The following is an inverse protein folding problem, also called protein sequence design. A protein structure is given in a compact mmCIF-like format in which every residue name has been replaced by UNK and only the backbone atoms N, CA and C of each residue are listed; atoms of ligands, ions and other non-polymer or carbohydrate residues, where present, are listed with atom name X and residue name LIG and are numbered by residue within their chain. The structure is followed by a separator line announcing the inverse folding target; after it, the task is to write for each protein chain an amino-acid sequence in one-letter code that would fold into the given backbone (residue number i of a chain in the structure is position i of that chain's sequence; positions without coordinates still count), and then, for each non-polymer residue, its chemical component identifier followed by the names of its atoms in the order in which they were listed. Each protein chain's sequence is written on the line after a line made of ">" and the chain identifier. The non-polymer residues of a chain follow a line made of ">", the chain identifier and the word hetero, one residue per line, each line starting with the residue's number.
data_IF_602660877503
#
_entry.id   IF_602660877503
#
_cell.length_a   1.000
_cell.length_b   1.000
_cell.length_c   1.000
_cell.angle_alpha   90.00
_cell.angle_beta   90.00
_cell.angle_gamma   90.00
#
_symmetry.space_group_name_H-M   'P 1'
#
loop_
_entity.id
_entity.type
_entity.pdbx_description
1 polymer ?
#
# COMPACT_ATOMS: atom_id res chain seq x y z
N UNK A 1 -21.90 -11.40 -35.76
CA UNK A 1 -22.54 -12.74 -35.86
C UNK A 1 -22.34 -13.92 -34.52
N UNK A 2 -21.14 -13.73 -34.17
CA UNK A 2 -20.63 -14.73 -32.42
C UNK A 2 -21.62 -14.22 -31.49
N UNK A 3 -22.50 -12.71 -31.21
CA UNK A 3 -22.40 -12.21 -30.44
C UNK A 3 -24.03 -11.93 -30.60
N UNK A 4 -24.93 -12.30 -31.90
CA UNK A 4 -25.85 -12.62 -32.26
C UNK A 4 -26.49 -14.21 -32.01
N UNK A 5 -25.21 -15.12 -32.39
CA UNK A 5 -25.21 -16.56 -31.74
C UNK A 5 -25.17 -16.96 -29.86
N UNK A 6 -24.81 -15.71 -29.86
CA UNK A 6 -24.36 -16.22 -28.06
C UNK A 6 -25.62 -15.90 -27.51
N UNK A 7 -26.23 -14.58 -27.82
CA UNK A 7 -27.31 -14.21 -27.27
C UNK A 7 -28.63 -14.72 -27.82
N UNK A 8 -28.77 -15.48 -28.97
CA UNK A 8 -29.92 -16.36 -29.46
C UNK A 8 -29.78 -17.72 -29.04
N UNK A 9 -28.53 -18.16 -28.41
CA UNK A 9 -28.18 -19.56 -28.05
C UNK A 9 -27.54 -20.06 -26.75
N UNK A 10 -26.89 -19.00 -25.85
CA UNK A 10 -26.72 -18.57 -24.72
C UNK A 10 -27.21 -18.42 -23.99
N UNK A 11 -28.08 -16.97 -24.19
CA UNK A 11 -29.30 -16.66 -22.78
C UNK A 11 -29.92 -17.39 -22.41
N UNK A 12 -30.24 -17.84 -23.52
CA UNK A 12 -31.88 -19.32 -23.20
C UNK A 12 -31.21 -20.55 -22.55
N UNK A 13 -29.88 -20.99 -22.56
CA UNK A 13 -29.20 -21.96 -22.09
C UNK A 13 -28.97 -22.19 -20.47
N UNK A 14 -28.75 -20.32 -20.45
CA UNK A 14 -28.15 -19.76 -19.09
C UNK A 14 -29.33 -20.13 -18.25
N UNK A 15 -30.26 -19.46 -19.00
CA UNK A 15 -31.57 -19.48 -17.56
C UNK A 15 -32.15 -20.46 -18.10
N UNK A 16 -32.21 -21.63 -18.96
CA UNK A 16 -32.93 -22.68 -18.44
C UNK A 16 -31.90 -23.61 -17.13
N UNK A 17 -30.30 -23.30 -17.67
CA UNK A 17 -29.51 -23.78 -16.24
C UNK A 17 -29.40 -23.40 -15.02
N UNK A 18 -29.46 -22.03 -15.17
CA UNK A 18 -29.99 -21.17 -13.66
C UNK A 18 -31.28 -21.76 -13.28
N UNK A 19 -32.12 -21.58 -13.31
CA UNK A 19 -33.66 -21.93 -13.62
C UNK A 19 -33.78 -23.31 -13.14
N UNK A 20 -33.15 -24.30 -14.05
CA UNK A 20 -33.47 -25.13 -12.91
C UNK A 20 -32.74 -26.05 -11.88
N UNK A 21 -31.36 -24.98 -11.63
CA UNK A 21 -30.88 -25.18 -10.39
C UNK A 21 -31.66 -24.60 -9.08
N UNK A 22 -32.15 -23.02 -9.48
CA UNK A 22 -33.28 -22.61 -8.84
C UNK A 22 -34.16 -23.46 -8.60
N UNK A 23 -34.93 -24.13 -9.23
CA UNK A 23 -35.92 -24.90 -8.95
C UNK A 23 -36.03 -26.27 -8.19
N UNK A 24 -34.74 -26.50 -8.22
CA UNK A 24 -33.98 -27.62 -6.92
C UNK A 24 -34.20 -27.56 -6.11
N UNK A 25 -33.99 -26.33 -5.58
CA UNK A 25 -34.58 -25.25 -4.15
C UNK A 25 -35.44 -25.52 -3.33
N UNK A 26 -35.89 -25.71 -1.97
CA UNK A 26 -37.02 -25.93 -1.45
C UNK A 26 -37.22 -24.67 -0.88
N UNK A 27 -37.18 -23.64 -1.80
CA UNK A 27 -37.69 -21.95 -0.89
C UNK A 27 -38.02 -21.31 -1.79
N UNK A 28 -39.18 -20.55 -1.32
CA UNK A 28 -40.27 -19.80 -2.30
C UNK A 28 -39.58 -19.01 -2.94
N UNK A 29 -38.64 -18.02 -2.69
CA UNK A 29 -38.20 -16.92 -3.70
C UNK A 29 -37.68 -17.42 -4.55
N UNK A 30 -36.97 -19.36 -4.44
CA UNK A 30 -36.20 -19.71 -5.21
C UNK A 30 -37.08 -20.31 -6.01
N UNK A 31 -38.24 -21.04 -6.35
CA UNK A 31 -39.12 -21.72 -7.11
C UNK A 31 -39.77 -20.38 -7.83
N UNK A 32 -40.00 -18.97 -7.14
CA UNK A 32 -40.48 -17.94 -7.94
C UNK A 32 -39.80 -17.38 -8.91
N UNK A 33 -38.04 -17.19 -8.35
CA UNK A 33 -37.28 -16.70 -9.26
C UNK A 33 -37.05 -18.00 -10.52
N UNK A 34 -37.06 -19.36 -10.01
CA UNK A 34 -36.96 -20.13 -11.39
C UNK A 34 -38.30 -19.91 -12.26
N UNK A 35 -39.92 -19.81 -11.74
CA UNK A 35 -40.85 -19.40 -12.29
C UNK A 35 -40.52 -18.12 -13.54
N UNK A 36 -40.37 -16.97 -12.79
CA UNK A 36 -40.07 -15.94 -13.62
C UNK A 36 -38.91 -16.00 -14.80
N UNK A 37 -37.78 -16.82 -14.34
CA UNK A 37 -36.88 -16.89 -15.20
C UNK A 37 -37.64 -17.91 -16.45
N UNK A 38 -38.58 -18.77 -16.70
CA UNK A 38 -39.27 -19.86 -17.57
C UNK A 38 -40.09 -18.70 -18.29
N UNK A 39 -41.05 -18.28 -17.85
CA UNK A 39 -41.81 -16.99 -18.34
C UNK A 39 -40.93 -15.85 -19.30
N UNK A 40 -40.11 -15.63 -18.64
CA UNK A 40 -39.31 -14.40 -19.36
C UNK A 40 -38.51 -15.51 -20.67
N UNK A 41 -38.34 -16.75 -20.26
CA UNK A 41 -37.77 -17.52 -21.70
C UNK A 41 -38.81 -17.63 -22.69
N UNK A 42 -40.02 -17.73 -22.28
CA UNK A 42 -40.73 -18.09 -23.02
C UNK A 42 -41.33 -16.69 -23.92
N UNK A 43 -41.25 -15.52 -23.34
CA UNK A 43 -41.47 -14.36 -23.83
C UNK A 43 -40.49 -14.06 -24.70
N UNK A 44 -39.48 -14.43 -24.61
CA UNK A 44 -38.12 -13.65 -25.55
C UNK A 44 -38.88 -15.07 -27.05
N UNK A 45 -38.65 -16.22 -26.62
CA UNK A 45 -39.08 -17.10 -27.58
C UNK A 45 -40.16 -16.79 -28.45
N UNK A 46 -41.26 -16.52 -28.05
CA UNK A 46 -42.42 -15.93 -28.70
C UNK A 46 -42.92 -14.45 -28.98
N UNK A 47 -41.20 -14.37 -28.92
CA UNK A 47 -41.05 -12.29 -29.95
C UNK A 47 -41.69 -11.34 -29.28
N UNK A 48 -42.31 -11.99 -28.02
CA UNK A 48 -43.23 -10.50 -27.14
C UNK A 48 -41.84 -9.37 -26.73
N UNK A 49 -40.52 -9.88 -26.28
CA UNK A 49 -39.77 -9.15 -26.27
C UNK A 49 -39.00 -8.74 -27.70
N UNK A 50 -39.21 -7.25 -27.86
CA UNK A 50 -38.28 -6.59 -28.62
C UNK A 50 -36.98 -6.93 -29.15
N UNK A 51 -36.21 -6.87 -30.22
CA UNK A 51 -34.49 -7.38 -30.15
C UNK A 51 -34.08 -5.73 -29.94
N UNK A 52 -34.67 -5.04 -30.39
CA UNK A 52 -34.47 -3.18 -30.01
C UNK A 52 -34.91 -2.77 -28.58
N UNK A 53 -35.43 -3.50 -27.30
CA UNK A 53 -35.70 -2.91 -26.36
C UNK A 53 -34.50 -3.57 -25.53
N UNK A 54 -34.02 -5.05 -25.61
CA UNK A 54 -33.09 -5.99 -25.48
C UNK A 54 -31.43 -5.08 -26.15
N UNK A 55 -31.56 -4.47 -26.79
CA UNK A 55 -30.56 -3.58 -27.03
C UNK A 55 -30.43 -2.55 -26.64
N UNK A 56 -31.47 -1.91 -26.13
CA UNK A 56 -31.18 -0.62 -25.79
C UNK A 56 -30.93 -0.89 -24.48
N UNK A 57 -31.33 -1.98 -23.59
CA UNK A 57 -31.26 -2.03 -22.04
C UNK A 57 -29.69 -2.53 -22.21
N UNK A 58 -29.08 -3.48 -23.36
CA UNK A 58 -27.66 -3.75 -22.92
C UNK A 58 -26.62 -2.40 -23.44
N UNK A 59 -27.30 -1.48 -24.17
CA UNK A 59 -26.40 -0.35 -24.17
C UNK A 59 -26.49 0.83 -23.08
N UNK A 60 -27.27 0.65 -21.76
CA UNK A 60 -27.63 1.18 -20.90
C UNK A 60 -26.70 0.41 -19.69
N UNK A 61 -26.33 -0.69 -19.46
CA UNK A 61 -25.64 -1.66 -18.99
C UNK A 61 -24.39 -1.37 -19.15
N UNK A 62 -23.85 -1.16 -20.58
CA UNK A 62 -22.41 -0.58 -20.75
C UNK A 62 -22.11 0.52 -20.62
N UNK A 63 -22.96 1.27 -20.57
CA UNK A 63 -22.67 2.67 -19.86
C UNK A 63 -22.86 3.00 -18.23
N UNK A 64 -23.70 2.07 -17.87
CA UNK A 64 -23.56 1.92 -16.33
C UNK A 64 -22.52 1.50 -15.88
N UNK A 65 -22.00 0.23 -16.87
CA UNK A 65 -20.63 -0.25 -16.16
C UNK A 65 -19.62 0.28 -16.68
N UNK A 66 -19.54 0.83 -17.31
CA UNK A 66 -18.47 2.12 -17.87
C UNK A 66 -18.15 3.28 -16.83
N UNK A 67 -19.32 4.12 -16.57
CA UNK A 67 -19.23 5.19 -15.41
C UNK A 67 -18.97 4.48 -14.36
N UNK A 68 -19.65 3.34 -13.86
CA UNK A 68 -19.45 2.46 -12.28
C UNK A 68 -17.67 1.99 -12.85
N UNK A 69 -17.10 1.80 -13.48
CA UNK A 69 -15.91 1.38 -13.67
C UNK A 69 -14.46 2.79 -13.46
N UNK A 70 -15.61 3.72 -13.61
CA UNK A 70 -14.86 5.07 -13.93
C UNK A 70 -14.79 6.03 -12.45
N UNK A 71 -15.85 5.48 -11.64
CA UNK A 71 -16.24 5.95 -10.87
C UNK A 71 -15.08 4.92 -9.36
N UNK A 72 -15.18 3.83 -9.43
CA UNK A 72 -14.01 3.17 -8.76
C UNK A 72 -12.12 3.37 -9.20
N UNK A 73 -12.14 3.56 -10.27
CA UNK A 73 -10.57 3.85 -10.76
C UNK A 73 -11.00 5.17 -9.91
N UNK A 74 -11.36 6.22 -10.39
CA UNK A 74 -11.04 7.61 -9.63
C UNK A 74 -11.08 7.94 -7.96
N UNK A 75 -11.89 6.74 -7.81
CA UNK A 75 -11.59 6.63 -5.82
C UNK A 75 -10.53 5.92 -5.53
N UNK A 76 -10.31 5.12 -6.33
CA UNK A 76 -8.58 4.12 -6.44
C UNK A 76 -7.05 5.23 -6.78
N UNK A 77 -7.83 6.10 -7.77
CA UNK A 77 -6.34 7.12 -8.19
C UNK A 77 -6.48 8.06 -6.75
N UNK A 78 -7.61 8.44 -6.31
CA UNK A 78 -7.23 9.35 -5.05
C UNK A 78 -7.29 9.19 -3.80
N UNK A 79 -7.33 7.92 -3.32
CA UNK A 79 -6.88 6.97 -2.28
C UNK A 79 -5.53 6.47 -2.53
N UNK A 80 -4.85 6.31 -3.81
CA UNK A 80 -3.51 6.42 -3.77
C UNK A 80 -2.85 7.42 -4.26
N UNK A 81 -3.39 8.43 -4.51
CA UNK A 81 -2.88 9.84 -4.47
C UNK A 81 -2.46 10.09 -2.90
N UNK A 82 -3.76 10.33 -1.73
CA UNK A 82 -3.51 10.69 -0.55
C UNK A 82 -2.75 9.87 0.26
N UNK A 83 -2.77 8.54 -0.31
CA UNK A 83 -1.49 8.16 0.26
C UNK A 83 -0.21 8.01 -0.12
N UNK A 84 0.48 8.25 -1.12
CA UNK A 84 1.66 8.97 -1.23
C UNK A 84 2.23 10.40 -1.20
N UNK A 85 0.68 11.13 -0.93
CA UNK A 85 1.14 12.13 -0.06
C UNK A 85 1.49 12.04 1.20
N UNK A 86 0.52 10.96 2.31
CA UNK A 86 0.78 11.14 3.13
C UNK A 86 2.20 10.03 3.46
N UNK A 87 2.74 9.54 2.63
CA UNK A 87 4.15 8.93 3.07
C UNK A 87 5.49 9.48 2.29
N UNK A 88 4.85 10.59 1.32
CA UNK A 88 5.58 11.42 1.41
C UNK A 88 5.98 12.58 2.03
N UNK A 89 5.04 12.69 2.65
CA UNK A 89 4.86 14.02 4.44
C UNK A 89 6.24 13.86 4.97
N UNK A 90 7.15 14.71 4.64
CA UNK A 90 8.89 14.80 5.09
C UNK A 90 8.28 15.62 6.51
N UNK A 91 7.40 15.13 7.75
CA UNK A 91 7.10 15.88 8.81
C UNK A 91 8.93 15.59 9.97
N UNK A 92 9.35 16.66 9.61
CA UNK A 92 10.28 17.17 10.15
C UNK A 92 10.47 16.13 11.53
N UNK A 93 9.24 16.30 12.49
CA UNK A 93 8.87 15.62 14.03
C UNK A 93 9.54 13.74 13.71
N UNK A 94 9.16 13.45 12.83
CA UNK A 94 9.34 11.73 12.14
C UNK A 94 10.56 11.52 12.40
N UNK A 95 11.82 12.74 11.70
CA UNK A 95 13.06 12.31 11.04
C UNK A 95 13.79 12.69 12.32
N UNK A 96 13.47 13.78 13.21
CA UNK A 96 14.06 14.37 14.43
C UNK A 96 14.03 12.68 15.66
N UNK A 97 12.64 12.78 15.65
CA UNK A 97 11.96 11.69 16.86
C UNK A 97 13.10 10.68 16.96
N UNK A 98 13.72 9.73 15.92
CA UNK A 98 14.30 8.64 16.25
C UNK A 98 15.78 8.52 16.54
N UNK A 99 16.53 10.13 15.84
CA UNK A 99 18.16 10.11 16.41
C UNK A 99 17.56 10.87 17.90
N UNK A 100 17.16 11.90 18.08
CA UNK A 100 16.32 12.20 19.31
C UNK A 100 16.31 11.21 20.81
N UNK A 101 15.85 9.86 20.35
CA UNK A 101 15.80 9.14 21.46
C UNK A 101 16.95 8.51 21.20
N UNK A 102 17.67 8.23 20.34
CA UNK A 102 19.73 7.51 20.61
C UNK A 102 20.09 8.65 21.62
N UNK A 103 20.37 9.88 21.25
CA UNK A 103 20.53 11.13 22.28
C UNK A 103 20.67 10.81 23.79
N UNK A 104 19.41 11.23 23.82
CA UNK A 104 18.72 10.92 25.30
C UNK A 104 19.25 9.84 25.95
N UNK A 105 19.48 8.49 25.14
CA UNK A 105 19.90 7.31 25.52
C UNK A 105 21.37 7.00 25.81
N UNK A 106 22.33 7.57 25.10
CA UNK A 106 23.18 8.19 25.19
C UNK A 106 23.75 8.74 26.22
N UNK A 107 22.76 10.26 26.56
CA UNK A 107 23.44 11.18 27.82
C UNK A 107 23.14 10.39 29.08
N UNK A 108 21.80 9.49 29.07
CA UNK A 108 21.56 9.09 30.19
C UNK A 108 22.39 7.61 30.53
N UNK A 109 22.79 7.06 29.75
CA UNK A 109 24.19 6.15 30.21
C UNK A 109 25.62 6.46 30.57
N UNK A 110 26.07 7.64 29.92
CA UNK A 110 26.91 7.97 30.33
C UNK A 110 26.69 8.81 31.99
N UNK A 111 25.73 9.46 31.42
CA UNK A 111 25.53 10.28 33.59
C UNK A 111 25.23 9.23 34.58
N UNK A 112 24.58 7.79 33.96
CA UNK A 112 24.32 6.80 34.90
C UNK A 112 26.24 5.94 35.32
N UNK A 113 26.95 5.76 34.30
CA UNK A 113 28.14 5.12 34.34
C UNK A 113 29.45 6.70 35.25
N UNK A 114 29.03 7.32 34.98
CA UNK A 114 29.84 8.76 35.66
C UNK A 114 29.14 8.20 37.16
N UNK A 115 28.18 8.56 37.16
CA UNK A 115 27.68 8.76 39.07
C UNK A 115 28.38 6.77 39.37
N UNK A 116 28.13 6.06 39.16
CA UNK A 116 28.32 4.89 39.39
C UNK A 116 30.08 4.92 40.04
N UNK A 117 30.74 5.10 38.79
CA UNK A 117 32.26 5.67 38.39
C UNK A 117 32.48 6.79 39.81
N UNK A 118 31.78 7.57 40.12
CA UNK A 118 31.67 8.72 41.36
C UNK A 118 31.61 7.68 42.51
N UNK A 119 31.16 7.08 42.65
CA UNK A 119 30.65 6.57 44.12
C UNK A 119 31.38 5.48 44.09
N UNK A 120 32.37 4.60 43.06
CA UNK A 120 33.32 3.35 43.44
C UNK A 120 34.88 3.93 43.95
N UNK A 121 34.83 5.02 43.23
CA UNK A 121 36.45 6.24 43.96
C UNK A 121 36.25 6.83 44.99
N UNK A 122 34.87 7.39 45.15
CA UNK A 122 34.75 8.34 46.24
C UNK A 122 34.11 7.78 47.56
N UNK A 123 33.10 7.06 47.30
CA UNK A 123 32.16 6.54 48.48
C UNK A 123 31.57 4.82 48.68
N UNK A 124 33.07 4.49 48.45
CA UNK A 124 33.14 3.01 48.55
C UNK A 124 32.07 2.17 49.16
N UNK A 125 31.79 2.64 50.51
CA UNK A 125 30.78 2.04 51.53
C UNK A 125 29.90 1.82 51.30
N UNK A 126 28.99 2.92 50.21
CA UNK A 126 27.56 2.45 49.74
C UNK A 126 27.72 1.58 48.25
N UNK A 127 29.03 1.84 47.47
CA UNK A 127 28.80 0.81 46.15
C UNK A 127 28.60 0.13 46.18
N UNK A 128 28.06 -1.40 47.29
CA UNK A 128 27.53 -2.54 46.89
C UNK A 128 25.81 -2.07 46.97
N UNK A 129 25.48 -1.35 47.67
CA UNK A 129 23.67 -0.98 47.58
C UNK A 129 23.25 -0.14 46.34
N UNK A 130 24.65 0.27 45.79
CA UNK A 130 24.60 1.24 44.57
C UNK A 130 24.60 0.13 43.29
N UNK A 131 25.58 -0.76 43.04
CA UNK A 131 25.19 -1.60 41.90
C UNK A 131 24.41 -2.44 42.60
N UNK A 132 23.70 -2.92 43.77
CA UNK A 132 22.55 -4.05 43.41
C UNK A 132 21.21 -3.03 43.04
N UNK A 133 21.17 -1.45 43.01
CA UNK A 133 20.16 -1.13 42.84
C UNK A 133 20.16 -1.15 41.19
N UNK A 134 21.54 -0.75 40.53
CA UNK A 134 21.79 -0.94 39.53
C UNK A 134 21.18 -2.11 38.85
N UNK A 135 21.64 -3.47 39.45
CA UNK A 135 21.10 -4.48 38.63
C UNK A 135 19.91 -4.41 38.83
N UNK A 136 19.00 -4.03 39.92
CA UNK A 136 17.77 -3.56 39.61
C UNK A 136 16.75 -3.40 38.40
N UNK A 137 17.65 -2.13 38.00
CA UNK A 137 17.48 -1.50 36.26
C UNK A 137 17.28 -2.27 35.07
N UNK A 138 18.35 -3.28 35.35
CA UNK A 138 18.91 -4.45 34.33
C UNK A 138 17.47 -4.48 33.05
N UNK A 139 15.91 -4.52 33.74
CA UNK A 139 14.82 -4.83 32.73
C UNK A 139 14.34 -3.71 32.14
N UNK A 140 14.59 -2.34 32.91
CA UNK A 140 14.28 -1.61 31.59
C UNK A 140 15.66 -1.07 30.73
N UNK A 141 16.75 -1.18 31.02
CA UNK A 141 18.13 -1.16 30.06
C UNK A 141 17.43 -2.23 28.96
N UNK A 142 17.29 -3.23 29.11
CA UNK A 142 17.08 -4.58 28.13
C UNK A 142 15.77 -4.48 27.40
N UNK A 143 14.71 -3.36 28.00
CA UNK A 143 13.66 -3.26 26.48
C UNK A 143 14.02 -1.69 26.24
N UNK A 144 14.93 -1.19 26.65
CA UNK A 144 15.19 0.48 25.92
C UNK A 144 16.34 -0.22 25.12
N UNK A 145 17.03 -0.85 25.00
CA UNK A 145 18.15 -0.91 24.52
C UNK A 145 17.58 -2.24 22.92
N UNK A 146 17.12 -3.05 23.51
CA UNK A 146 16.13 -3.14 22.29
C UNK A 146 15.26 -2.54 21.20
N UNK A 147 14.75 -1.74 21.96
CA UNK A 147 14.33 -0.42 20.69
C UNK A 147 15.28 0.11 20.03
N UNK A 148 16.35 0.51 20.77
CA UNK A 148 17.66 1.51 19.87
C UNK A 148 17.58 0.19 18.62
N UNK A 149 17.72 -1.36 19.00
CA UNK A 149 18.59 -2.15 17.99
C UNK A 149 17.77 -1.86 17.16
N UNK A 150 16.42 -2.45 17.32
CA UNK A 150 15.25 -2.45 15.91
C UNK A 150 15.56 -1.26 15.09
N UNK A 151 15.58 -0.08 15.99
CA UNK A 151 15.67 0.89 15.17
C UNK A 151 17.28 1.66 14.67
N UNK A 152 17.94 0.99 15.00
CA UNK A 152 19.38 1.01 14.19
C UNK A 152 19.35 -0.05 13.00
N UNK A 153 18.78 -1.17 13.55
CA UNK A 153 19.07 -2.10 11.88
C UNK A 153 17.86 -1.44 10.98
N UNK A 154 17.04 -0.66 11.23
CA UNK A 154 16.20 -0.30 10.49
C UNK A 154 16.44 0.75 9.38
N UNK A 155 17.19 1.94 10.55
CA UNK A 155 18.09 2.61 9.73
C UNK A 155 19.01 2.41 8.73
N UNK A 156 19.54 1.20 9.48
CA UNK A 156 20.67 0.61 8.57
C UNK A 156 20.48 -0.24 7.06
N UNK A 157 19.31 -0.92 7.20
CA UNK A 157 18.54 -1.37 5.54
C UNK A 157 18.23 -0.17 4.87
N UNK A 158 17.53 1.38 5.60
CA UNK A 158 17.03 1.93 4.40
C UNK A 158 18.32 2.56 4.12
N UNK A 159 19.60 2.94 4.35
CA UNK A 159 20.90 3.43 3.80
C UNK A 159 21.24 2.32 2.32
N UNK A 160 21.07 0.77 2.57
CA UNK A 160 21.57 -0.18 2.10
C UNK A 160 20.74 -0.25 0.90
N UNK A 161 19.73 0.37 0.98
CA UNK A 161 18.73 0.24 0.08
C UNK A 161 18.61 1.56 -1.31
N UNK A 162 19.44 2.40 -0.66
CA UNK A 162 19.79 3.85 -1.28
C UNK A 162 20.64 3.10 -2.80
N UNK A 163 19.75 3.10 -3.60
CA UNK A 163 21.13 3.11 -5.31
C UNK A 163 21.96 3.60 -5.03
N UNK A 164 23.20 2.79 -4.88
CA UNK A 164 24.64 3.31 -5.27
C UNK A 164 25.25 4.66 -6.16
N UNK A 165 23.87 4.53 -7.43
CA UNK A 165 24.12 5.82 -8.70
C UNK A 165 23.38 6.74 -8.34
N UNK A 166 22.46 7.19 -6.74
CA UNK A 166 21.95 8.56 -7.07
C UNK A 166 23.30 9.43 -6.66
N UNK A 167 24.40 9.11 -5.89
CA UNK A 167 25.49 9.87 -5.47
C UNK A 167 26.38 10.37 -6.75
N UNK A 168 26.30 10.10 -7.59
CA UNK A 168 26.91 10.04 -9.40
C UNK A 168 26.02 11.36 -10.04
N UNK A 169 25.13 11.47 -10.20
CA UNK A 169 24.01 12.24 -11.16
C UNK A 169 24.42 13.53 -10.38
N UNK A 170 24.22 14.30 -9.36
CA UNK A 170 24.49 15.38 -8.50
C UNK A 170 25.85 15.51 -8.36
N UNK A 171 26.78 14.79 -9.01
CA UNK A 171 28.19 15.48 -8.82
C UNK A 171 28.81 15.56 -10.42
N UNK A 172 27.96 14.73 -11.51
CA UNK A 172 27.80 15.23 -12.42
C UNK A 172 27.31 16.26 -13.08
N UNK A 173 26.46 17.00 -12.62
CA UNK A 173 25.38 18.02 -13.00
C UNK A 173 26.16 19.48 -12.78
N UNK A 174 27.14 19.03 -11.52
CA UNK A 174 27.89 20.36 -11.07
C UNK A 174 29.44 20.73 -11.81
N UNK A 175 29.93 19.58 -12.94
CA UNK A 175 30.63 20.36 -13.30
C UNK A 175 30.77 21.19 -14.86
N UNK A 176 30.82 21.96 -15.12
CA UNK A 176 30.91 23.21 -16.31
C UNK A 176 31.50 21.97 -17.27
N UNK A 177 30.89 21.67 -18.48
CA UNK A 177 31.51 20.97 -19.40
C UNK A 177 32.20 21.79 -19.95
N UNK A 178 33.69 21.39 -20.65
CA UNK A 178 34.44 22.57 -21.04
C UNK A 178 34.13 23.08 -22.37
N UNK A 179 33.48 24.35 -22.79
CA UNK A 179 33.04 24.97 -24.30
C UNK A 179 34.09 24.22 -25.12
N UNK A 180 33.22 23.41 -25.89
CA UNK A 180 33.25 23.45 -27.04
C UNK A 180 34.06 24.07 -28.30
N UNK A 181 35.92 24.54 -28.09
CA UNK A 181 35.94 25.22 -28.88
C UNK A 181 35.13 25.31 -30.71
N UNK A 182 34.98 26.17 -31.38
CA UNK A 182 34.81 26.25 -32.56
C UNK A 182 35.12 25.27 -33.28
N UNK A 183 35.32 24.45 -34.11
CA UNK A 183 35.66 23.79 -35.38
C UNK A 183 35.80 24.85 -36.41
N UNK A 184 37.28 25.34 -36.33
CA UNK A 184 37.59 25.78 -37.91
C UNK A 184 37.40 25.24 -38.85
N UNK A 185 36.08 25.69 -40.04
CA UNK A 185 35.79 25.35 -41.24
C UNK A 185 36.96 25.65 -42.18
N UNK A 186 37.47 24.02 -42.41
CA UNK A 186 38.87 23.43 -43.53
C UNK A 186 38.21 24.18 -44.91
N UNK A 187 38.57 25.46 -45.05
CA UNK A 187 38.56 25.44 -46.51
C UNK A 187 39.88 25.06 -47.38
N UNK A 188 39.55 24.16 -48.17
CA UNK A 188 40.46 23.93 -49.30
C UNK A 188 40.16 22.27 -49.85
#
# INVERSE_FOLDING_TARGET
>A
MLETVLAKIGLPLLMDIVGGALGRINHPVAQSAAKALADTQNAIVAGMISPEAAQEANRHLEKMTELQQQAVSDALSEVNQSLRAEVASDDPYVRRMRPTFGYLMAITWTVQMLSLAYVIVFDTQHASVVLDAISSLSAIWTVALSVLGIYVYKRSEEKTSLPFNAAKSDIAASVPLPARKPRAAFND
#
